data_IF_954191769248
#
_entry.id   IF_954191769248
#
_cell.length_a   1.000
_cell.length_b   1.000
_cell.length_c   1.000
_cell.angle_alpha   90.00
_cell.angle_beta   90.00
_cell.angle_gamma   90.00
#
_symmetry.space_group_name_H-M   'P 1'
#
loop_
_entity.id
_entity.type
_entity.pdbx_description
1 polymer ?
#
# COMPACT_ATOMS: atom_id res chain seq x y z
N UNK A 1 18.50 -6.90 -2.12
CA UNK A 1 17.93 -6.05 -1.64
C UNK A 1 18.21 -6.08 0.18
N UNK A 2 18.75 -7.38 0.90
CA UNK A 2 18.55 -7.77 2.40
C UNK A 2 20.16 -6.97 3.05
N UNK A 3 20.82 -7.02 2.02
CA UNK A 3 21.95 -6.85 2.63
C UNK A 3 21.84 -5.00 1.96
N UNK A 4 21.11 -4.16 1.71
CA UNK A 4 21.43 -2.82 1.09
C UNK A 4 20.13 -2.31 2.65
N UNK A 5 19.34 -3.19 3.43
CA UNK A 5 18.72 -2.54 4.38
C UNK A 5 19.31 -2.49 5.51
N UNK A 6 20.77 -3.63 5.67
CA UNK A 6 21.47 -3.91 6.84
C UNK A 6 22.49 -2.60 6.49
N UNK A 7 23.05 -2.48 5.73
CA UNK A 7 23.98 -1.15 5.12
C UNK A 7 23.41 -0.23 5.72
N UNK A 8 21.88 0.52 5.04
CA UNK A 8 21.62 1.49 5.71
C UNK A 8 21.00 1.41 7.19
N UNK A 9 21.23 0.51 8.06
CA UNK A 9 21.06 0.87 9.40
C UNK A 9 22.32 0.14 10.04
N UNK A 10 23.12 0.32 9.63
CA UNK A 10 24.52 0.14 9.89
C UNK A 10 25.03 1.49 11.20
N UNK A 11 24.84 2.53 10.48
CA UNK A 11 24.98 3.78 11.52
C UNK A 11 24.21 4.23 12.59
N UNK A 12 22.89 2.91 13.08
CA UNK A 12 22.24 3.33 13.91
C UNK A 12 23.05 2.49 15.24
N UNK A 13 22.96 3.66 16.41
CA UNK A 13 24.00 3.75 17.92
C UNK A 13 22.66 3.27 18.82
N UNK A 14 21.13 3.55 18.20
CA UNK A 14 20.46 3.57 19.09
C UNK A 14 20.13 2.18 19.33
N UNK A 15 20.49 1.48 20.88
CA UNK A 15 20.21 0.10 21.20
C UNK A 15 18.50 0.01 21.22
N UNK A 16 17.64 0.90 21.72
CA UNK A 16 16.47 0.39 21.76
C UNK A 16 15.78 0.29 20.36
N UNK A 17 16.16 1.08 19.76
CA UNK A 17 15.65 1.46 17.92
C UNK A 17 16.62 0.08 17.02
N UNK A 18 18.10 -0.57 17.57
CA UNK A 18 18.46 -1.80 16.74
C UNK A 18 17.51 -2.82 17.66
N UNK A 19 17.02 -3.35 18.41
CA UNK A 19 16.41 -4.57 19.26
C UNK A 19 15.05 -4.24 18.70
N UNK A 20 14.16 -3.09 18.17
CA UNK A 20 13.39 -3.38 17.17
C UNK A 20 13.22 -3.81 15.83
N UNK A 21 14.88 -3.21 15.29
CA UNK A 21 14.74 -3.26 14.18
C UNK A 21 15.42 -5.28 13.60
N UNK A 22 15.28 -5.70 14.72
CA UNK A 22 16.24 -6.93 14.90
C UNK A 22 15.04 -8.05 14.88
N UNK A 23 14.33 -7.57 16.01
CA UNK A 23 13.02 -8.13 16.11
C UNK A 23 11.99 -8.30 14.50
N UNK A 24 11.68 -7.01 13.93
CA UNK A 24 10.97 -7.23 12.86
C UNK A 24 11.79 -8.10 11.98
N UNK A 25 13.35 -7.73 12.01
CA UNK A 25 14.17 -8.69 10.77
C UNK A 25 13.70 -10.17 10.61
N UNK A 26 13.57 -10.76 12.32
CA UNK A 26 13.03 -11.83 12.69
C UNK A 26 11.58 -12.76 12.38
N UNK A 27 10.47 -11.14 12.58
CA UNK A 27 9.51 -11.98 12.13
C UNK A 27 9.26 -11.82 10.39
N UNK A 28 10.43 -10.98 9.81
CA UNK A 28 10.32 -10.94 8.37
C UNK A 28 10.98 -12.27 7.89
N UNK A 29 11.50 -12.54 8.43
CA UNK A 29 12.52 -13.93 8.49
C UNK A 29 11.41 -15.10 8.32
N UNK A 30 10.30 -15.39 9.37
CA UNK A 30 9.34 -16.39 9.83
C UNK A 30 8.25 -16.05 8.70
N UNK A 31 8.13 -15.12 8.29
CA UNK A 31 7.11 -15.01 7.11
C UNK A 31 7.35 -15.60 6.12
N UNK A 32 8.74 -15.45 5.85
CA UNK A 32 9.50 -15.71 3.98
C UNK A 32 9.67 -17.17 4.35
N UNK A 33 9.91 -17.72 5.30
CA UNK A 33 10.46 -18.83 6.13
C UNK A 33 8.74 -19.70 5.55
N UNK A 34 7.75 -19.38 6.67
CA UNK A 34 6.42 -19.49 6.21
C UNK A 34 5.59 -19.98 5.05
N UNK A 35 5.53 -18.31 3.74
CA UNK A 35 5.48 -18.21 2.75
C UNK A 35 6.02 -19.55 1.58
N UNK A 36 7.54 -19.37 2.22
CA UNK A 36 8.26 -20.68 1.19
C UNK A 36 7.77 -22.24 1.52
N UNK A 37 7.61 -22.54 2.41
CA UNK A 37 6.66 -23.77 2.95
C UNK A 37 5.33 -23.89 2.27
N UNK A 38 4.76 -23.19 2.44
CA UNK A 38 3.15 -22.89 1.86
C UNK A 38 2.42 -22.34 2.27
N UNK A 39 2.79 -21.61 3.40
CA UNK A 39 1.25 -21.23 4.65
C UNK A 39 0.35 -20.01 3.67
N UNK A 40 -0.66 -20.04 3.13
CA UNK A 40 -1.32 -19.36 2.20
C UNK A 40 -1.25 -17.90 2.55
N UNK A 41 -1.74 -17.54 3.97
CA UNK A 41 -1.25 -16.56 4.67
C UNK A 41 -0.13 -15.79 4.90
N UNK A 42 0.88 -16.44 4.66
CA UNK A 42 1.76 -15.74 4.25
C UNK A 42 2.26 -15.46 3.47
N UNK A 43 2.10 -16.31 2.27
CA UNK A 43 2.03 -16.18 1.12
C UNK A 43 1.93 -14.47 0.36
N UNK A 44 0.04 -14.54 0.94
CA UNK A 44 -0.46 -13.57 0.88
C UNK A 44 -0.08 -12.14 1.22
N UNK A 45 0.29 -12.20 2.66
CA UNK A 45 1.31 -11.01 3.17
C UNK A 45 2.39 -10.64 2.79
N UNK A 46 3.56 -11.49 1.90
CA UNK A 46 4.69 -11.43 0.81
C UNK A 46 4.32 -10.81 -0.31
N UNK A 47 3.12 -11.15 -0.66
CA UNK A 47 2.77 -10.33 -2.38
C UNK A 47 2.44 -8.69 -1.99
N UNK A 48 1.65 -8.67 -0.92
CA UNK A 48 0.79 -7.70 -0.81
C UNK A 48 2.06 -6.96 -0.47
N UNK A 49 3.24 -7.09 0.28
CA UNK A 49 4.58 -6.20 0.68
C UNK A 49 5.47 -6.09 -1.28
N UNK A 50 5.16 -6.91 -1.60
CA UNK A 50 5.87 -7.23 -2.94
C UNK A 50 5.22 -5.79 -3.84
N UNK A 51 4.10 -6.23 -4.29
CA UNK A 51 3.12 -5.18 -4.60
C UNK A 51 2.85 -3.65 -4.09
N UNK A 52 3.75 -3.20 -3.09
CA UNK A 52 2.98 -1.68 -3.04
C UNK A 52 1.72 -1.71 -2.03
N UNK A 53 1.17 -2.95 -1.87
CA UNK A 53 0.13 -3.03 -0.89
C UNK A 53 -0.20 -2.89 0.80
N UNK A 54 0.98 -3.31 1.21
CA UNK A 54 1.51 -3.33 2.61
C UNK A 54 2.93 -2.43 3.19
N UNK A 55 3.58 -1.75 3.46
CA UNK A 55 4.84 -1.77 4.12
C UNK A 55 5.29 -0.17 3.46
N UNK A 56 6.24 -0.09 3.46
CA UNK A 56 6.99 1.39 2.72
C UNK A 56 6.61 1.42 1.37
N UNK A 57 6.82 0.91 0.03
CA UNK A 57 5.76 0.67 -0.64
C UNK A 57 4.46 1.43 -1.00
N UNK A 58 4.04 0.95 0.00
CA UNK A 58 2.34 1.36 0.28
C UNK A 58 2.58 2.64 0.49
N UNK A 59 3.61 3.36 1.23
CA UNK A 59 3.46 4.90 1.73
C UNK A 59 3.91 5.25 0.61
N UNK A 60 5.11 5.16 -0.01
CA UNK A 60 5.84 5.82 -1.41
C UNK A 60 4.49 5.27 -2.56
N UNK A 61 3.71 4.82 -2.98
CA UNK A 61 2.43 5.23 -3.80
C UNK A 61 1.18 5.62 -3.24
N UNK A 62 1.12 5.79 -2.27
CA UNK A 62 -0.14 6.66 -1.45
C UNK A 62 0.57 7.83 -1.42
N UNK A 63 1.76 8.22 -1.45
CA UNK A 63 3.14 9.88 -1.32
C UNK A 63 2.19 10.52 -2.20
N UNK A 64 2.83 9.64 -4.03
CA UNK A 64 2.15 10.13 -5.05
C UNK A 64 1.09 10.27 -5.30
N UNK A 65 0.10 10.57 -4.63
CA UNK A 65 -1.45 10.39 -4.80
C UNK A 65 -1.77 11.99 -3.71
N UNK A 66 -1.13 11.53 -2.61
CA UNK A 66 -1.37 12.66 -1.81
C UNK A 66 -0.74 14.04 -1.70
N UNK A 67 0.85 14.00 -2.79
CA UNK A 67 1.49 15.27 -3.41
C UNK A 67 0.25 15.64 -4.23
N UNK A 68 -0.56 15.27 -4.67
CA UNK A 68 -0.99 16.44 -5.46
C UNK A 68 -1.04 18.10 -5.01
N UNK A 69 -1.02 18.73 -6.19
CA UNK A 69 -0.48 20.13 -5.80
C UNK A 69 -2.65 20.70 -5.51
N UNK A 70 -2.56 20.53 -4.63
CA UNK A 70 -3.97 21.05 -3.66
C UNK A 70 -4.15 22.23 -2.99
N UNK A 71 -4.52 23.46 -3.25
CA UNK A 71 -4.82 24.37 -2.63
C UNK A 71 -4.70 24.03 -0.92
N UNK A 72 -3.73 24.72 -0.18
CA UNK A 72 -3.92 24.42 1.56
C UNK A 72 -5.91 25.13 1.94
N UNK A 73 -6.35 24.37 2.66
CA UNK A 73 -7.22 24.36 3.04
C UNK A 73 -7.20 26.11 4.03
N UNK A 74 -8.57 26.79 4.55
CA UNK A 74 -8.23 28.07 5.15
C UNK A 74 -8.75 27.44 6.57
N UNK A 75 -7.49 28.60 7.61
CA UNK A 75 -7.41 28.41 8.77
C UNK A 75 -9.13 28.41 9.69
N UNK A 76 -9.07 27.33 10.46
CA UNK A 76 -10.31 27.13 11.44
C UNK A 76 -9.79 27.64 12.89
N UNK A 77 -8.64 28.20 12.80
CA UNK A 77 -8.42 29.59 13.92
C UNK A 77 -7.50 30.43 13.71
N UNK A 78 -8.02 31.65 13.45
CA UNK A 78 -7.12 32.48 12.75
C UNK A 78 -5.81 32.46 13.88
N UNK A 79 -4.66 32.54 12.64
CA UNK A 79 -2.98 32.77 12.90
C UNK A 79 -2.63 31.92 13.46
N UNK A 80 -2.99 30.08 13.28
CA UNK A 80 -2.80 29.02 13.50
C UNK A 80 -2.76 28.11 11.97
N UNK A 81 -1.50 28.00 11.56
CA UNK A 81 -1.79 27.77 10.58
C UNK A 81 -1.80 25.98 10.68
N UNK A 82 -1.39 25.84 11.89
CA UNK A 82 -1.69 24.07 11.97
C UNK A 82 -2.87 23.68 12.29
N UNK A 83 -3.83 24.58 12.21
CA UNK A 83 -5.43 24.52 12.24
C UNK A 83 -6.24 24.78 11.21
N UNK A 84 -5.47 24.07 10.26
CA UNK A 84 -5.31 23.91 8.44
C UNK A 84 -6.31 22.51 8.69
N UNK A 85 -7.36 21.85 8.17
CA UNK A 85 -7.71 20.42 8.16
C UNK A 85 -7.45 19.99 6.48
N UNK A 86 -6.87 18.54 7.03
CA UNK A 86 -6.11 17.91 5.59
C UNK A 86 -7.19 18.36 4.11
N UNK A 87 -7.09 18.08 3.04
CA UNK A 87 -7.17 18.56 2.07
C UNK A 87 -7.19 16.94 1.28
N UNK A 88 -8.50 16.31 1.08
CA UNK A 88 -8.43 15.71 -0.05
C UNK A 88 -8.65 15.97 -1.80
N UNK A 89 -7.31 15.45 -2.40
CA UNK A 89 -7.44 15.88 -3.53
C UNK A 89 -8.29 14.95 -4.62
N UNK A 90 -8.76 15.17 -5.45
CA UNK A 90 -9.79 14.65 -6.48
C UNK A 90 -9.50 13.11 -6.88
N UNK A 91 -7.88 12.67 -7.22
CA UNK A 91 -7.20 11.24 -7.04
C UNK A 91 -7.82 10.71 -6.15
N UNK A 92 -7.29 10.85 -4.75
CA UNK A 92 -7.55 10.14 -3.29
C UNK A 92 -9.30 10.19 -2.88
N UNK A 93 -10.03 11.08 -3.44
CA UNK A 93 -11.21 11.11 -3.66
C UNK A 93 -12.08 9.82 -4.33
N UNK A 94 -11.52 9.74 -5.41
CA UNK A 94 -12.06 8.88 -6.42
C UNK A 94 -11.54 7.18 -5.72
N UNK A 95 -10.59 7.43 -5.22
CA UNK A 95 -9.74 6.13 -4.99
C UNK A 95 -10.64 5.57 -2.99
N UNK A 96 -10.93 6.59 -2.38
CA UNK A 96 -11.72 6.57 -1.53
C UNK A 96 -13.49 6.00 -1.30
N UNK A 97 -13.69 6.21 -2.85
CA UNK A 97 -15.21 6.14 -2.91
C UNK A 97 -15.08 4.94 -3.79
N UNK A 98 -14.44 4.18 -4.29
CA UNK A 98 -14.00 2.90 -4.50
C UNK A 98 -13.87 1.83 -3.18
N UNK A 99 -13.26 2.34 -2.73
CA UNK A 99 -12.96 1.27 -1.36
C UNK A 99 -13.49 1.51 -0.11
N UNK A 100 -14.68 3.00 0.31
CA UNK A 100 -14.98 2.63 1.23
C UNK A 100 -16.27 3.47 1.01
N UNK A 101 -17.37 3.06 1.86
CA UNK A 101 -19.03 3.50 2.28
C UNK A 101 -18.90 4.95 1.52
N UNK A 102 -19.48 6.20 1.59
CA UNK A 102 -20.05 7.11 1.43
C UNK A 102 -19.97 7.84 3.00
N UNK A 103 -20.74 7.38 3.53
CA UNK A 103 -20.73 7.59 5.38
C UNK A 103 -19.46 7.63 5.89
N UNK A 104 -18.65 6.30 5.57
CA UNK A 104 -17.02 6.51 6.08
C UNK A 104 -15.95 7.54 5.65
N UNK A 105 -16.39 8.44 4.66
CA UNK A 105 -15.78 9.19 3.94
C UNK A 105 -15.97 10.42 4.16
N UNK A 106 -16.78 11.10 5.08
CA UNK A 106 -17.29 12.03 5.45
C UNK A 106 -16.76 11.92 7.19
N UNK A 107 -16.38 12.98 7.99
CA UNK A 107 -16.27 13.06 8.89
C UNK A 107 -17.18 13.38 9.76
N UNK A 108 -17.89 12.43 10.74
CA UNK A 108 -18.82 12.56 11.55
C UNK A 108 -18.65 13.16 12.72
N UNK A 109 -18.84 14.35 12.41
CA UNK A 109 -18.52 15.34 13.42
C UNK A 109 -19.67 15.80 14.54
N UNK A 110 -20.31 15.72 15.51
CA UNK A 110 -21.18 15.81 15.87
C UNK A 110 -21.51 17.31 16.59
N UNK A 111 -22.20 18.07 15.25
CA UNK A 111 -22.54 19.18 15.37
C UNK A 111 -23.90 19.49 15.90
N UNK A 112 -24.69 18.29 16.03
CA UNK A 112 -26.05 18.96 16.51
C UNK A 112 -26.38 19.00 18.43
N UNK A 113 -27.44 19.12 18.21
CA UNK A 113 -27.68 18.18 20.08
C UNK A 113 -27.15 17.52 20.50
N UNK A 114 -26.76 16.33 19.73
CA UNK A 114 -26.20 15.38 20.32
C UNK A 114 -24.58 15.57 20.87
N UNK A 115 -24.30 16.38 21.03
CA UNK A 115 -22.95 16.96 22.01
C UNK A 115 -23.35 16.90 23.27
N UNK A 116 -22.92 16.66 24.27
CA UNK A 116 -23.48 16.21 25.67
C UNK A 116 -23.80 17.08 26.04
N UNK A 117 -23.57 18.65 26.13
CA UNK A 117 -24.02 19.78 26.52
C UNK A 117 -24.82 20.60 25.58
N UNK A 118 -25.27 20.20 24.10
CA UNK A 118 -25.66 20.98 23.33
C UNK A 118 -24.65 21.84 22.40
N UNK A 119 -23.67 22.32 23.05
CA UNK A 119 -22.97 22.96 22.99
C UNK A 119 -21.98 23.44 21.49
N UNK A 120 -21.31 23.66 20.63
CA UNK A 120 -20.80 23.10 19.15
C UNK A 120 -19.57 23.06 19.49
N UNK A 121 -18.63 21.73 19.08
CA UNK A 121 -17.60 21.74 19.24
C UNK A 121 -16.52 22.75 19.02
N UNK A 122 -15.40 22.41 20.31
CA UNK A 122 -14.15 23.58 20.33
C UNK A 122 -13.39 23.32 18.88
N UNK A 123 -12.53 24.01 18.17
CA UNK A 123 -12.58 24.21 16.84
C UNK A 123 -10.96 23.16 16.64
N UNK A 124 -10.38 23.19 18.08
CA UNK A 124 -8.96 22.54 18.22
C UNK A 124 -9.49 20.92 18.35
N UNK A 125 -10.79 20.87 18.66
CA UNK A 125 -11.30 19.38 18.95
C UNK A 125 -11.37 19.02 17.69
N UNK A 126 -11.76 19.88 16.62
CA UNK A 126 -12.72 19.56 15.26
C UNK A 126 -12.06 19.63 14.18
N UNK A 127 -10.62 20.02 14.37
CA UNK A 127 -9.26 19.32 14.04
C UNK A 127 -9.04 18.53 13.93
N UNK A 128 -8.49 18.26 15.53
CA UNK A 128 -7.91 16.59 15.93
C UNK A 128 -9.18 15.56 15.25
N UNK A 129 -10.05 15.96 15.59
CA UNK A 129 -11.20 14.79 15.08
C UNK A 129 -11.18 14.28 13.15
N UNK A 130 -11.05 15.40 12.72
CA UNK A 130 -11.14 16.07 10.93
C UNK A 130 -9.58 15.10 10.86
N UNK A 131 -8.37 15.58 11.51
CA UNK A 131 -7.02 15.01 10.97
C UNK A 131 -7.18 13.58 11.81
N UNK A 132 -7.12 12.43 12.59
CA UNK A 132 -7.50 11.65 13.01
C UNK A 132 -8.26 10.48 11.94
N UNK A 133 -9.54 11.13 11.63
CA UNK A 133 -10.38 10.65 10.70
C UNK A 133 -9.76 10.38 9.46
N UNK A 134 -9.54 11.24 8.62
CA UNK A 134 -8.49 11.52 7.73
C UNK A 134 -7.00 10.30 7.87
N UNK A 135 -6.43 10.24 8.78
CA UNK A 135 -5.21 9.01 8.78
C UNK A 135 -5.56 8.27 8.81
N UNK A 136 -6.72 7.48 9.37
CA UNK A 136 -7.64 6.85 9.76
C UNK A 136 -8.09 5.84 8.39
N UNK A 137 -8.10 7.18 7.57
CA UNK A 137 -8.65 6.67 6.15
C UNK A 137 -7.30 6.15 5.70
N UNK A 138 -6.46 7.03 5.60
CA UNK A 138 -5.49 6.95 5.05
C UNK A 138 -4.31 5.61 4.96
N UNK A 139 -4.42 5.24 6.42
CA UNK A 139 -4.52 4.02 7.03
C UNK A 139 -4.76 2.97 6.72
N UNK A 140 -5.90 3.13 6.07
CA UNK A 140 -6.81 1.51 5.94
C UNK A 140 -6.69 1.35 3.84
N UNK A 141 -6.36 2.95 3.16
CA UNK A 141 -6.41 3.06 1.62
C UNK A 141 -5.84 1.61 1.22
N UNK A 142 -6.15 1.08 0.26
CA UNK A 142 -4.89 0.75 -0.63
C UNK A 142 -4.69 1.63 -1.71
N UNK A 143 -3.23 1.22 -1.88
CA UNK A 143 -3.05 2.32 -3.09
C UNK A 143 -2.43 1.63 -4.39
N UNK A 144 -3.63 2.27 -5.61
CA UNK A 144 -3.16 1.94 -6.46
C UNK A 144 -1.84 1.16 -7.28
N UNK A 145 -1.44 0.46 -7.83
CA UNK A 145 -0.12 -0.49 -8.24
C UNK A 145 0.34 0.45 -10.26
N UNK A 146 1.48 0.31 -10.02
CA UNK A 146 2.09 0.81 -11.01
C UNK A 146 1.67 -0.30 -12.39
N UNK A 147 1.21 0.40 -13.63
CA UNK A 147 1.24 -0.30 -14.93
C UNK A 147 1.87 -1.69 -15.01
N UNK A 148 3.37 -1.48 -15.07
CA UNK A 148 4.11 -1.92 -14.99
C UNK A 148 4.07 -3.78 -14.00
N UNK A 149 3.66 -3.76 -12.79
CA UNK A 149 3.59 -4.70 -12.14
C UNK A 149 1.99 -5.02 -11.89
N UNK A 150 1.08 -4.37 -11.90
CA UNK A 150 -0.67 -5.13 -12.66
C UNK A 150 0.30 -5.92 -14.34
N UNK A 151 0.73 -5.62 -14.90
CA UNK A 151 0.55 -6.46 -16.28
C UNK A 151 1.30 -7.70 -15.34
N UNK A 152 2.40 -7.61 -14.83
CA UNK A 152 3.27 -8.69 -14.28
C UNK A 152 2.01 -9.69 -13.21
N UNK A 153 1.32 -9.09 -12.54
CA UNK A 153 0.52 -9.68 -11.86
C UNK A 153 -1.24 -10.26 -12.60
N UNK A 154 -1.34 -9.64 -13.68
CA UNK A 154 -3.05 -9.97 -14.89
C UNK A 154 -1.80 -11.67 -15.30
N UNK A 155 -0.68 -11.69 -16.06
CA UNK A 155 0.06 -12.99 -16.50
C UNK A 155 0.38 -13.61 -15.75
N UNK A 156 0.54 -13.39 -14.23
CA UNK A 156 0.89 -14.03 -13.24
C UNK A 156 -0.50 -15.02 -12.89
N UNK A 157 -1.58 -14.33 -13.15
CA UNK A 157 -3.23 -14.73 -12.60
C UNK A 157 -3.80 -15.90 -13.64
N UNK A 158 -3.86 -14.92 -14.92
CA UNK A 158 -4.17 -16.07 -15.95
C UNK A 158 -3.49 -16.95 -16.71
N UNK A 159 -2.11 -17.41 -16.18
CA UNK A 159 -0.79 -17.79 -16.44
C UNK A 159 -0.50 -17.67 -17.85
N UNK A 160 -0.87 -16.84 -18.32
CA UNK A 160 0.61 -16.26 -19.49
C UNK A 160 1.62 -15.78 -19.10
N UNK A 161 1.93 -15.57 -18.14
CA UNK A 161 3.29 -15.85 -18.02
C UNK A 161 3.84 -16.90 -16.99
N UNK A 162 4.95 -17.53 -17.21
CA UNK A 162 5.79 -18.67 -16.88
C UNK A 162 5.89 -18.82 -15.08
N UNK A 163 4.96 -19.75 -14.15
CA UNK A 163 5.29 -19.37 -12.91
C UNK A 163 6.47 -20.46 -12.73
N UNK A 164 7.90 -19.63 -11.93
CA UNK A 164 8.55 -19.70 -11.97
C UNK A 164 8.77 -20.72 -10.15
N UNK A 165 8.43 -21.96 -9.87
CA UNK A 165 8.24 -22.08 -8.68
C UNK A 165 9.68 -22.72 -8.15
N UNK A 166 10.47 -21.98 -6.87
CA UNK A 166 11.85 -22.02 -6.85
C UNK A 166 11.48 -23.39 -5.99
N UNK A 167 12.51 -24.21 -6.55
CA UNK A 167 12.70 -25.74 -5.88
C UNK A 167 13.33 -25.53 -4.38
N UNK A 168 12.91 -25.93 -3.00
CA UNK A 168 13.49 -26.02 -2.08
C UNK A 168 14.53 -26.38 -1.94
N UNK A 169 15.56 -25.89 -1.73
CA UNK A 169 16.97 -27.58 -1.31
C UNK A 169 16.38 -28.63 -1.23
N UNK A 170 17.52 -29.71 -0.92
CA UNK A 170 17.00 -31.03 -0.18
C UNK A 170 16.79 -31.07 1.29
N UNK A 171 18.33 -30.15 1.36
CA UNK A 171 18.10 -30.27 3.45
C UNK A 171 16.86 -29.23 3.86
N UNK A 172 16.53 -28.41 3.44
CA UNK A 172 15.42 -27.71 3.41
C UNK A 172 13.97 -29.18 4.17
N UNK A 173 14.19 -29.92 3.38
CA UNK A 173 12.91 -30.94 3.22
C UNK A 173 13.12 -31.33 4.58
N UNK A 174 13.61 -31.64 5.50
CA UNK A 174 13.71 -32.14 6.73
C UNK A 174 13.55 -31.06 7.80
N UNK A 175 13.53 -29.97 7.42
CA UNK A 175 13.16 -28.37 8.59
C UNK A 175 11.39 -28.65 8.06
N UNK A 176 11.31 -28.63 6.94
CA UNK A 176 9.60 -28.82 6.51
C UNK A 176 8.66 -29.77 7.54
N UNK A 177 9.27 -30.93 7.57
CA UNK A 177 8.43 -31.86 8.27
C UNK A 177 8.28 -31.65 10.01
N UNK A 178 9.77 -30.95 10.45
CA UNK A 178 9.89 -30.59 11.76
C UNK A 178 8.78 -28.92 11.94
N UNK A 179 8.83 -28.17 11.54
CA UNK A 179 8.07 -27.12 11.41
C UNK A 179 6.56 -27.19 11.23
N UNK A 180 6.07 -28.15 10.11
CA UNK A 180 4.62 -28.64 10.06
C UNK A 180 4.13 -29.58 11.43
N UNK A 181 5.11 -29.97 11.78
CA UNK A 181 4.75 -30.83 12.66
C UNK A 181 4.31 -30.11 14.36
N UNK A 182 4.95 -28.86 14.30
CA UNK A 182 4.31 -27.70 15.18
C UNK A 182 3.17 -27.18 15.60
N UNK A 183 3.11 -26.42 14.00
CA UNK A 183 2.40 -25.36 13.88
C UNK A 183 1.39 -25.54 12.66
N UNK A 184 0.05 -25.62 12.56
CA UNK A 184 -0.77 -25.37 11.56
C UNK A 184 -1.46 -26.31 10.15
N UNK A 185 -2.66 -27.25 10.36
CA UNK A 185 -3.13 -27.66 9.80
C UNK A 185 -2.95 -27.03 8.00
N UNK A 186 -2.68 -26.43 7.80
CA UNK A 186 -2.68 -24.99 6.79
C UNK A 186 -1.34 -24.81 5.27
N UNK A 187 -0.51 -26.02 6.07
CA UNK A 187 0.55 -25.89 4.92
C UNK A 187 0.58 -26.75 4.26
N UNK A 188 0.31 -26.15 2.64
CA UNK A 188 -0.24 -26.53 1.40
C UNK A 188 1.23 -26.72 0.35
N UNK A 189 1.35 -27.92 -0.57
CA UNK A 189 2.08 -27.72 -1.62
C UNK A 189 1.65 -26.81 -2.41
N UNK A 190 2.78 -25.75 -2.65
CA UNK A 190 2.65 -24.72 -3.77
C UNK A 190 2.50 -25.04 -4.58
N UNK A 191 0.96 -24.95 -5.34
CA UNK A 191 0.62 -25.57 -6.61
C UNK A 191 0.66 -24.61 -7.48
N UNK A 192 0.55 -24.68 -9.20
CA UNK A 192 0.60 -23.13 -9.78
C UNK A 192 -0.86 -23.25 -9.41
N UNK A 193 -1.39 -24.01 -9.42
CA UNK A 193 -3.22 -23.42 -9.70
C UNK A 193 -3.84 -23.16 -8.42
N UNK A 194 -2.87 -22.64 -7.12
CA UNK A 194 -3.06 -21.63 -5.90
C UNK A 194 -2.13 -20.67 -5.92
N UNK A 195 -1.23 -20.44 -7.25
CA UNK A 195 -0.07 -19.46 -7.29
C UNK A 195 -1.43 -18.53 -8.03
N UNK A 196 -1.99 -19.11 -9.15
CA UNK A 196 -3.10 -18.31 -10.01
C UNK A 196 -4.19 -17.88 -8.96
N UNK A 197 -4.77 -18.90 -8.30
CA UNK A 197 -5.26 -18.18 -7.70
C UNK A 197 -5.40 -16.84 -6.46
N UNK A 198 -3.74 -17.15 -5.52
CA UNK A 198 -3.53 -16.12 -5.40
C UNK A 198 -3.09 -14.53 -5.60
N UNK A 199 -2.71 -14.77 -7.15
CA UNK A 199 -2.73 -13.55 -7.85
C UNK A 199 -4.01 -13.26 -8.68
N UNK A 200 -5.28 -13.81 -8.59
CA UNK A 200 -6.19 -12.96 -9.10
C UNK A 200 -6.96 -12.77 -7.79
N UNK A 201 -6.47 -13.39 -6.85
CA UNK A 201 -7.15 -12.80 -5.52
C UNK A 201 -6.92 -11.36 -5.18
N UNK A 202 -5.50 -11.23 -5.48
CA UNK A 202 -4.24 -10.18 -5.33
C UNK A 202 -5.03 -8.83 -5.97
N UNK A 203 -5.21 -9.42 -7.73
CA UNK A 203 -6.15 -8.64 -8.27
C UNK A 203 -7.10 -7.63 -7.84
N UNK A 204 -8.23 -8.83 -8.07
CA UNK A 204 -9.83 -8.61 -7.30
C UNK A 204 -9.57 -7.17 -6.26
N UNK A 205 -7.94 -7.34 -5.48
CA UNK A 205 -7.91 -6.45 -4.68
C UNK A 205 -7.39 -4.36 -4.53
N UNK A 206 -6.90 -5.00 -5.40
CA UNK A 206 -5.89 -4.00 -5.99
C UNK A 206 -6.58 -2.78 -7.04
N UNK A 207 -6.65 -1.66 -6.28
CA UNK A 207 -7.53 -0.46 -7.00
C UNK A 207 -6.66 0.03 -8.03
N UNK A 208 -7.34 0.20 -9.32
CA UNK A 208 -6.50 0.98 -10.51
C UNK A 208 -7.31 2.13 -10.65
N UNK A 209 -6.13 3.32 -10.80
CA UNK A 209 -6.31 4.83 -10.31
C UNK A 209 -6.42 5.50 -12.33
N UNK A 210 -7.26 6.19 -12.78
CA UNK A 210 -7.34 6.18 -13.90
C UNK A 210 -7.69 7.40 -14.37
N UNK A 211 -7.38 8.22 -15.46
CA UNK A 211 -8.16 9.50 -15.43
C UNK A 211 -8.91 9.55 -16.87
N UNK A 212 -10.33 9.74 -16.74
CA UNK A 212 -11.40 10.00 -17.68
C UNK A 212 -10.95 10.76 -19.10
N UNK A 213 -11.14 11.11 -19.48
CA UNK A 213 -11.67 11.83 -20.86
C UNK A 213 -11.71 12.92 -20.22
N UNK A 214 -12.97 13.74 -19.80
CA UNK A 214 -13.50 14.55 -19.23
C UNK A 214 -12.34 15.03 -17.88
N UNK A 215 -10.98 14.53 -17.74
CA UNK A 215 -10.19 14.66 -16.87
C UNK A 215 -10.33 14.46 -15.65
N UNK A 216 -11.99 14.06 -15.18
CA UNK A 216 -12.12 13.28 -13.84
C UNK A 216 -11.33 12.32 -13.65
N UNK A 217 -10.95 12.06 -11.98
CA UNK A 217 -10.53 10.62 -11.66
C UNK A 217 -11.64 10.05 -11.24
N UNK A 218 -10.88 8.71 -12.14
CA UNK A 218 -11.93 7.21 -11.71
C UNK A 218 -10.91 6.02 -11.16
N UNK A 219 -11.73 5.59 -10.11
CA UNK A 219 -10.68 4.22 -9.74
C UNK A 219 -11.98 2.78 -10.13
N UNK A 220 -11.47 1.79 -10.20
CA UNK A 220 -11.96 0.48 -10.34
C UNK A 220 -11.17 -0.84 -9.69
N UNK A 221 -11.86 -1.56 -9.41
CA UNK A 221 -10.81 -3.05 -9.01
C UNK A 221 -10.68 -4.00 -10.20
N UNK A 222 -9.75 -4.42 -10.47
CA UNK A 222 -8.64 -4.92 -11.64
C UNK A 222 -9.78 -5.93 -12.17
N UNK A 223 -11.00 -5.94 -12.59
CA UNK A 223 -11.62 -7.37 -13.38
C UNK A 223 -12.79 -6.88 -14.26
N UNK A 224 -13.01 -5.36 -13.83
CA UNK A 224 -14.20 -5.07 -14.65
C UNK A 224 -14.01 -4.31 -15.50
N UNK A 225 -13.85 -4.77 -16.70
CA UNK A 225 -13.50 -4.20 -17.83
C UNK A 225 -13.36 -2.85 -18.31
N UNK A 226 -11.61 -3.13 -18.37
CA UNK A 226 -10.56 -1.65 -19.18
C UNK A 226 -10.18 -2.41 -20.90
N UNK A 227 -11.37 -2.46 -21.61
CA UNK A 227 -11.25 -2.17 -23.27
C UNK A 227 -10.76 -0.16 -22.62
N UNK A 228 -10.40 0.45 -22.10
CA UNK A 228 -10.16 1.91 -21.87
C UNK A 228 -9.15 1.95 -21.67
N UNK A 229 -7.97 2.47 -22.76
CA UNK A 229 -6.81 2.30 -22.60
C UNK A 229 -5.51 2.98 -21.17
N UNK A 230 -5.00 1.77 -20.38
CA UNK A 230 -4.23 1.91 -19.30
C UNK A 230 -3.58 2.66 -19.56
N UNK A 231 -3.35 4.13 -19.06
CA UNK A 231 -3.25 5.43 -20.05
C UNK A 231 -1.85 5.67 -18.97
N UNK A 232 -0.44 5.58 -18.98
CA UNK A 232 0.46 6.09 -18.75
C UNK A 232 0.92 6.92 -17.56
N UNK A 233 0.43 6.80 -16.33
CA UNK A 233 0.70 7.76 -14.93
C UNK A 233 1.81 7.12 -14.67
N UNK A 234 2.48 6.50 -14.76
CA UNK A 234 3.94 6.12 -14.14
C UNK A 234 4.89 6.50 -15.34
N UNK A 235 4.69 7.05 -16.54
CA UNK A 235 5.85 7.46 -17.48
C UNK A 235 6.33 8.77 -17.50
N UNK A 236 5.99 9.37 -16.67
CA UNK A 236 5.93 11.38 -16.27
C UNK A 236 6.89 11.43 -15.77
N UNK A 237 7.12 10.51 -14.91
CA UNK A 237 8.29 11.52 -13.72
C UNK A 237 9.94 10.73 -13.52
N UNK A 238 10.12 9.76 -14.76
CA UNK A 238 11.48 9.72 -14.96
C UNK A 238 12.02 10.08 -15.58
N UNK A 239 11.80 11.03 -16.73
CA UNK A 239 12.30 12.51 -17.03
C UNK A 239 13.02 13.12 -15.35
N UNK A 240 14.57 12.70 -15.12
CA UNK A 240 16.04 12.96 -14.71
C UNK A 240 16.08 14.06 -16.21
N UNK A 241 16.39 14.94 -16.04
CA UNK A 241 17.18 15.54 -17.16
C UNK A 241 18.12 15.09 -17.53
N UNK A 242 18.85 14.68 -18.13
CA UNK A 242 20.02 14.31 -18.16
C UNK A 242 20.94 15.55 -18.58
N UNK A 243 21.88 15.98 -17.38
CA UNK A 243 22.33 17.48 -17.55
C UNK A 243 23.40 16.82 -18.42
N UNK A 244 23.75 17.47 -19.55
CA UNK A 244 24.58 17.32 -20.01
C UNK A 244 25.98 18.08 -19.58
N UNK A 245 26.80 17.14 -19.14
CA UNK A 245 28.00 17.00 -18.51
C UNK A 245 28.99 17.49 -20.31
N UNK A 246 28.41 18.16 -21.09
CA UNK A 246 29.19 18.78 -21.77
C UNK A 246 30.48 20.09 -21.44
N UNK A 247 32.03 19.49 -21.27
CA UNK A 247 32.91 20.08 -21.71
C UNK A 247 33.27 21.24 -20.51
N UNK A 248 34.52 21.15 -19.44
CA UNK A 248 35.49 21.75 -19.05
C UNK A 248 36.85 21.48 -19.83
N UNK A 249 36.62 21.87 -20.56
CA UNK A 249 38.69 22.13 -21.29
C UNK A 249 39.78 22.26 -20.17
#
# INVERSE_FOLDING_TARGET
MVRLRYVAHARIEDVQRIARLKTNAKKCLITLQKANLGDQKALVKVLETAYGQRGRLRHEYLGLITSELVPPAPELIPGKSRSRPPVVGESLRALWTLQFDKKKIEVDLPLGPGSTFGKPLDKRREINLRWRHYTALLNRTRPPVPAQDLEIITGLATGSAPVTIPKLPTWRQDTKREMCSRTDADVHNISVRMIHRLYSSLLNRIPVLYQSKDGSWRANFGTSGAEGRLTKMFQRQSVIPKEDFDHVD
#
